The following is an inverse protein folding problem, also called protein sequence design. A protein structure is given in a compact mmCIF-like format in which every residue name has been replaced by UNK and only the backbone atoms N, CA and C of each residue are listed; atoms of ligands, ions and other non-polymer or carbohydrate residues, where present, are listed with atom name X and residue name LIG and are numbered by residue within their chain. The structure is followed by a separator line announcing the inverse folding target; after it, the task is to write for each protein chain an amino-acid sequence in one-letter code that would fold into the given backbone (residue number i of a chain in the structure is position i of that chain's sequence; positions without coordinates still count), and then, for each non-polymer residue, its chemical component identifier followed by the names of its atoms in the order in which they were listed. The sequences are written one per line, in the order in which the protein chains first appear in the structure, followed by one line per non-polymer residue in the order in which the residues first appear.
data_IF_327430510058
#
_entry.id   IF_327430510058
#
_cell.length_a   1.000
_cell.length_b   1.000
_cell.length_c   1.000
_cell.angle_alpha   90.00
_cell.angle_beta   90.00
_cell.angle_gamma   90.00
#
_symmetry.space_group_name_H-M   'P 1'
#
loop_
_entity.id
_entity.type
_entity.pdbx_description
1 polymer ?
#
# COMPACT_ATOMS: atom_id res chain seq x y z
N UNK A 1 -28.33 21.48 1.20
CA UNK A 1 -28.96 19.52 1.91
C UNK A 1 -29.38 19.73 3.09
N UNK A 2 -29.92 18.82 3.38
CA UNK A 2 -30.85 18.29 4.50
C UNK A 2 -29.65 17.02 5.19
N UNK A 3 -29.23 17.67 6.84
CA UNK A 3 -28.49 16.45 7.65
C UNK A 3 -28.44 15.37 7.41
N UNK A 4 -29.78 14.32 6.74
CA UNK A 4 -29.50 13.13 6.82
C UNK A 4 -28.86 12.76 5.06
N UNK A 5 -29.28 13.17 4.32
CA UNK A 5 -28.74 13.21 3.48
C UNK A 5 -27.05 13.18 2.82
N UNK A 6 -26.07 14.07 3.81
CA UNK A 6 -24.88 14.22 4.56
C UNK A 6 -24.61 12.75 5.11
N UNK A 7 -25.50 12.22 5.96
CA UNK A 7 -25.01 11.37 7.16
C UNK A 7 -25.38 10.21 6.05
N UNK A 8 -26.01 9.71 5.16
CA UNK A 8 -26.40 8.46 3.84
C UNK A 8 -25.20 8.47 2.99
N UNK A 9 -24.47 9.96 2.77
CA UNK A 9 -23.65 9.91 1.76
C UNK A 9 -22.52 9.36 2.21
N UNK A 10 -22.04 9.74 3.24
CA UNK A 10 -20.93 8.99 4.22
C UNK A 10 -20.76 7.68 4.54
N UNK A 11 -21.89 7.15 5.07
CA UNK A 11 -22.41 5.86 5.38
C UNK A 11 -22.66 4.92 3.59
N UNK A 12 -22.90 5.21 3.12
CA UNK A 12 -22.51 5.12 1.42
C UNK A 12 -20.91 4.71 1.00
N UNK A 13 -20.27 5.92 1.36
CA UNK A 13 -18.96 5.55 0.99
C UNK A 13 -17.78 4.68 2.03
N UNK A 14 -18.53 4.68 2.88
CA UNK A 14 -17.55 4.02 3.78
C UNK A 14 -18.22 2.06 3.73
N UNK A 15 -18.92 1.82 2.72
CA UNK A 15 -19.87 0.63 2.50
C UNK A 15 -18.95 0.80 1.30
N UNK A 16 -19.14 1.66 0.29
CA UNK A 16 -18.40 0.71 -1.30
C UNK A 16 -16.83 0.85 -0.88
N UNK A 17 -15.97 1.40 0.12
CA UNK A 17 -14.58 0.81 0.52
C UNK A 17 -14.69 -0.14 1.28
N UNK A 18 -15.52 -0.57 1.95
CA UNK A 18 -15.19 -1.75 2.41
C UNK A 18 -15.64 -2.88 1.77
N UNK A 19 -16.49 -2.63 0.68
CA UNK A 19 -17.09 -3.84 -0.16
C UNK A 19 -15.74 -3.59 -1.59
N UNK A 20 -14.46 -2.94 -1.85
CA UNK A 20 -13.63 -2.58 -2.63
C UNK A 20 -12.62 -3.50 -1.60
N UNK A 21 -12.27 -3.05 -0.64
CA UNK A 21 -11.40 -3.80 0.08
C UNK A 21 -11.69 -5.71 0.13
N UNK A 22 -12.53 -5.79 0.08
CA UNK A 22 -13.49 -7.44 0.33
C UNK A 22 -12.93 -8.18 -1.16
N UNK A 23 -13.08 -7.49 -2.37
CA UNK A 23 -12.85 -7.48 -3.63
C UNK A 23 -11.09 -7.71 -4.08
N UNK A 24 -11.59 -9.12 -5.22
CA UNK A 24 -10.16 -9.07 -5.68
C UNK A 24 -9.22 -8.34 -6.71
N UNK A 25 -9.32 -6.55 -6.25
CA UNK A 25 -9.31 -6.15 -6.75
C UNK A 25 -7.70 -5.61 -6.73
N UNK A 26 -6.53 -4.99 -7.25
CA UNK A 26 -5.51 -4.93 -7.26
C UNK A 26 -5.34 -3.80 -6.32
N UNK A 27 -3.97 -3.59 -5.22
CA UNK A 27 -4.39 -2.65 -4.13
C UNK A 27 -3.78 -0.95 -4.73
N UNK A 28 -3.54 -1.15 -5.69
CA UNK A 28 -3.93 0.43 -6.35
C UNK A 28 -4.88 0.55 -6.73
N UNK A 29 -6.24 -0.13 -7.58
CA UNK A 29 -7.22 0.20 -7.44
C UNK A 29 -7.96 0.71 -6.43
N UNK A 30 -7.86 -0.03 -5.11
CA UNK A 30 -8.37 0.07 -3.92
C UNK A 30 -8.20 1.16 -3.64
N UNK A 31 -6.57 1.74 -3.66
CA UNK A 31 -5.97 2.67 -3.14
C UNK A 31 -6.56 4.05 -3.69
N UNK A 32 -6.89 4.25 -5.49
CA UNK A 32 -7.14 5.02 -6.21
C UNK A 32 -8.78 5.43 -5.72
N UNK A 33 -9.78 4.19 -5.37
CA UNK A 33 -11.41 3.95 -4.98
C UNK A 33 -10.94 5.08 -3.60
N UNK A 34 -10.57 4.58 -3.00
CA UNK A 34 -10.40 5.33 -1.37
C UNK A 34 -10.21 6.62 -1.63
N UNK A 35 -9.50 7.28 -2.41
CA UNK A 35 -9.02 8.50 -2.17
C UNK A 35 -10.03 9.31 -3.32
N UNK A 36 -10.56 8.95 -4.27
CA UNK A 36 -11.60 9.62 -5.08
C UNK A 36 -12.98 9.48 -4.28
N UNK A 37 -13.20 8.16 -4.10
CA UNK A 37 -14.83 8.51 -3.15
C UNK A 37 -14.37 9.33 -1.88
N UNK A 38 -13.26 9.46 -1.15
CA UNK A 38 -12.88 10.43 -0.22
C UNK A 38 -12.95 12.42 -0.64
N UNK A 39 -12.55 12.49 -1.34
CA UNK A 39 -12.68 13.53 -2.17
C UNK A 39 -14.21 14.12 -2.17
N UNK A 40 -15.19 13.14 -3.30
CA UNK A 40 -16.18 13.26 -3.19
C UNK A 40 -17.01 13.69 -2.20
N UNK A 41 -16.75 12.82 -1.47
CA UNK A 41 -17.92 12.73 0.21
C UNK A 41 -17.64 14.07 0.84
N UNK A 42 -16.01 14.20 0.66
CA UNK A 42 -15.33 15.57 1.98
C UNK A 42 -15.29 16.73 0.88
N UNK A 43 -16.09 16.77 -0.17
CA UNK A 43 -15.45 17.98 -0.81
C UNK A 43 -14.61 18.79 -1.51
N UNK A 44 -13.35 17.84 -1.08
CA UNK A 44 -12.29 18.17 -1.61
C UNK A 44 -11.94 18.52 -2.52
N UNK A 45 -11.14 19.28 -3.13
CA UNK A 45 -9.86 19.42 -4.26
C UNK A 45 -9.13 18.25 -4.57
N UNK A 46 -8.28 18.10 -3.39
CA UNK A 46 -7.08 16.76 -4.23
C UNK A 46 -7.12 16.20 -2.31
N UNK A 47 -7.10 15.05 -2.71
CA UNK A 47 -7.12 14.00 -1.79
C UNK A 47 -6.18 13.07 -2.22
N UNK A 48 -4.77 12.92 -1.01
CA UNK A 48 -3.52 11.99 -1.26
C UNK A 48 -3.37 10.53 -0.43
N UNK A 49 -2.71 9.93 -0.99
CA UNK A 49 -2.14 8.41 0.24
C UNK A 49 -0.51 8.45 -0.24
N UNK A 50 0.06 8.37 1.00
CA UNK A 50 1.38 8.29 1.56
C UNK A 50 1.68 7.37 1.82
N UNK A 51 2.46 6.42 1.43
CA UNK A 51 2.84 5.22 2.21
C UNK A 51 4.57 5.47 2.35
N UNK A 52 4.99 5.40 4.29
CA UNK A 52 6.19 4.91 4.89
C UNK A 52 6.97 4.03 4.00
N UNK A 53 8.04 4.41 3.42
CA UNK A 53 9.32 3.03 2.63
C UNK A 53 10.11 3.54 4.17
N UNK A 54 9.82 2.36 4.92
CA UNK A 54 10.98 2.01 5.85
C UNK A 54 12.28 2.27 6.15
N UNK A 55 12.67 1.21 4.80
CA UNK A 55 13.78 1.34 4.50
C UNK A 55 14.67 3.12 4.76
N UNK A 56 14.36 3.95 3.77
CA UNK A 56 14.32 5.20 3.60
C UNK A 56 14.13 5.95 4.43
N UNK A 57 13.15 6.02 5.33
CA UNK A 57 12.27 6.74 6.42
C UNK A 57 11.56 7.91 5.42
N UNK A 58 11.08 7.71 4.46
CA UNK A 58 10.23 8.27 3.70
C UNK A 58 8.91 8.26 3.08
N UNK A 59 7.90 9.00 3.40
CA UNK A 59 6.60 9.08 2.81
C UNK A 59 6.40 9.15 1.02
N UNK A 60 5.74 8.35 0.25
CA UNK A 60 6.13 8.47 -1.37
C UNK A 60 4.43 8.57 -1.59
N UNK A 61 4.21 8.93 -2.58
CA UNK A 61 2.43 8.90 -3.02
C UNK A 61 2.46 7.94 -3.57
N UNK A 62 1.33 7.41 -3.08
CA UNK A 62 0.62 5.96 -3.61
C UNK A 62 -0.53 6.02 -4.74
N UNK A 63 -1.07 7.22 -4.05
CA UNK A 63 -2.78 7.37 -4.95
C UNK A 63 -2.71 8.79 -4.22
N UNK A 64 -3.54 9.32 -5.50
CA UNK A 64 -4.43 10.61 -5.34
C UNK A 64 -5.26 10.69 -6.35
N UNK A 65 -6.51 11.68 -6.71
CA UNK A 65 -7.25 11.52 -7.64
C UNK A 65 -6.57 12.95 -8.75
N UNK A 66 -5.41 13.56 -8.18
CA UNK A 66 -5.17 14.70 -8.78
C UNK A 66 -4.60 14.24 -10.25
N UNK A 67 -4.60 14.76 -11.35
CA UNK A 67 -4.30 14.59 -12.67
C UNK A 67 -2.92 15.49 -13.20
N UNK A 68 -2.64 16.23 -12.00
CA UNK A 68 -1.37 17.05 -12.12
C UNK A 68 -0.19 16.46 -12.24
N UNK A 69 1.15 17.15 -13.14
CA UNK A 69 2.31 16.25 -13.18
C UNK A 69 3.29 16.67 -12.17
N UNK A 70 2.36 18.20 -11.89
CA UNK A 70 3.49 19.03 -10.30
C UNK A 70 3.01 18.40 -9.01
N UNK A 71 1.52 17.71 -8.90
CA UNK A 71 1.08 17.58 -7.73
C UNK A 71 2.22 16.11 -7.58
N UNK A 72 1.94 15.05 -8.28
CA UNK A 72 2.26 13.71 -8.66
C UNK A 72 3.90 13.38 -8.70
N UNK A 73 4.85 14.44 -8.93
CA UNK A 73 6.27 14.33 -9.16
C UNK A 73 6.79 15.53 -7.96
N UNK A 74 6.09 15.58 -7.07
CA UNK A 74 6.64 15.87 -5.68
C UNK A 74 7.33 14.79 -5.19
N UNK A 75 8.26 15.76 -4.33
CA UNK A 75 9.92 14.97 -4.13
C UNK A 75 9.09 13.92 -2.70
N UNK A 76 9.58 12.99 -2.47
CA UNK A 76 9.57 12.15 -0.88
C UNK A 76 9.93 12.95 -0.32
N UNK A 77 8.88 12.80 1.19
CA UNK A 77 9.07 13.39 2.35
C UNK A 77 9.55 12.26 3.58
N UNK A 78 10.53 13.08 3.95
CA UNK A 78 11.08 12.97 5.12
C UNK A 78 10.21 12.49 6.50
N UNK A 79 10.53 11.06 7.30
CA UNK A 79 9.87 11.10 8.31
C UNK A 79 10.28 12.06 8.99
N UNK A 80 9.48 12.77 9.68
CA UNK A 80 9.59 14.24 10.77
C UNK A 80 9.68 15.31 10.10
N UNK A 81 9.72 15.55 8.22
CA UNK A 81 9.76 16.47 7.58
C UNK A 81 8.59 17.29 7.22
N UNK A 82 7.87 18.38 6.68
CA UNK A 82 7.05 19.51 6.31
C UNK A 82 5.85 18.64 7.64
N UNK A 83 4.82 18.60 7.14
CA UNK A 83 3.83 18.64 7.44
C UNK A 83 3.32 17.22 7.33
N UNK A 84 2.95 16.55 6.42
CA UNK A 84 2.93 15.24 6.74
C UNK A 84 4.05 14.11 7.30
N UNK A 85 5.27 14.33 7.25
CA UNK A 85 6.69 13.52 7.96
C UNK A 85 6.12 13.89 9.54
N UNK A 86 5.62 15.04 9.56
CA UNK A 86 5.34 15.02 11.29
C UNK A 86 3.91 14.51 11.66
N UNK A 87 3.26 14.63 10.52
CA UNK A 87 1.70 13.63 11.32
C UNK A 87 2.19 12.03 11.31
N UNK A 88 3.10 11.96 10.48
CA UNK A 88 3.49 10.69 10.49
C UNK A 88 4.82 10.10 11.77
N UNK A 89 5.44 11.17 12.17
CA UNK A 89 6.49 10.97 13.44
C UNK A 89 5.31 11.25 14.65
N UNK A 90 4.62 12.21 14.99
CA UNK A 90 3.82 12.41 16.02
C UNK A 90 2.54 11.40 16.16
N UNK A 91 2.12 10.97 14.67
CA UNK A 91 1.00 9.93 14.99
C UNK A 91 -0.34 10.90 15.30
N UNK A 92 -0.35 11.99 14.60
CA UNK A 92 -1.90 12.78 15.31
C UNK A 92 -1.81 13.37 14.17
N UNK A 93 -3.38 14.00 14.15
CA UNK A 93 -3.59 14.91 12.83
C UNK A 93 -3.40 16.19 12.85
N UNK A 94 -2.95 16.89 12.01
CA UNK A 94 -2.20 18.20 11.69
C UNK A 94 -3.17 19.14 10.98
N UNK A 95 -3.69 19.96 11.26
CA UNK A 95 -4.79 20.91 10.11
C UNK A 95 -4.27 22.10 9.87
N UNK A 96 -4.16 22.85 8.79
CA UNK A 96 -3.41 24.00 8.25
C UNK A 96 -4.40 24.68 7.89
N UNK A 97 -4.30 25.97 7.88
CA UNK A 97 -5.62 26.95 7.44
C UNK A 97 -5.30 27.28 5.95
N UNK A 98 -3.94 27.91 5.69
CA UNK A 98 -2.85 27.81 4.16
C UNK A 98 -2.42 27.58 4.44
N UNK A 99 -1.72 26.39 3.42
CA UNK A 99 -0.67 25.75 3.26
C UNK A 99 0.44 26.67 2.08
N UNK A 100 -0.03 27.55 1.89
CA UNK A 100 0.85 28.54 1.03
C UNK A 100 1.43 29.27 1.34
N UNK A 101 1.12 29.88 3.02
CA UNK A 101 1.77 31.11 3.54
C UNK A 101 2.72 30.27 4.81
N UNK A 102 2.40 28.66 5.21
CA UNK A 102 2.52 28.19 6.27
C UNK A 102 4.29 27.96 6.14
N UNK A 103 5.12 28.03 6.79
CA UNK A 103 6.23 27.71 6.60
C UNK A 103 6.38 26.42 7.11
N UNK A 104 5.93 25.16 7.54
CA UNK A 104 6.38 24.25 7.82
C UNK A 104 5.98 23.35 6.89
N UNK A 105 5.30 23.90 5.81
CA UNK A 105 4.64 23.26 4.69
C UNK A 105 6.36 23.43 3.27
N UNK A 106 6.25 21.89 2.97
CA UNK A 106 7.40 22.08 1.97
C UNK A 106 7.27 22.19 0.62
N UNK A 107 5.91 22.01 -0.06
CA UNK A 107 5.50 22.14 -1.41
C UNK A 107 4.38 23.71 -1.72
N UNK A 108 5.32 24.78 -1.21
CA UNK A 108 4.20 26.24 -1.23
C UNK A 108 4.12 26.06 -2.57
N UNK A 109 4.88 25.78 -3.85
CA UNK A 109 5.08 26.53 -5.26
C UNK A 109 3.68 25.62 -5.61
N UNK A 110 3.72 24.13 -5.48
CA UNK A 110 3.21 23.58 -6.10
C UNK A 110 1.61 23.79 -5.49
N UNK A 111 1.53 23.97 -4.36
CA UNK A 111 -0.28 24.50 -3.47
C UNK A 111 -0.56 25.81 -4.40
N UNK A 112 0.40 26.74 -4.09
CA UNK A 112 -0.15 27.73 -5.34
C UNK A 112 -0.74 27.83 -6.66
N UNK A 113 0.00 26.81 -7.22
CA UNK A 113 0.20 26.50 -8.65
C UNK A 113 -1.86 25.21 -8.77
N UNK A 114 -1.70 24.95 -7.38
CA UNK A 114 -2.73 24.16 -7.83
C UNK A 114 -3.79 24.58 -7.38
N UNK A 115 -3.62 25.31 -6.61
CA UNK A 115 -5.03 26.45 -5.83
C UNK A 115 -5.13 25.77 -4.58
N UNK A 116 -4.30 24.91 -4.00
CA UNK A 116 -4.93 24.58 -2.92
C UNK A 116 -4.18 25.08 -1.45
N UNK A 117 -5.16 25.33 -0.86
CA UNK A 117 -5.36 26.65 0.60
C UNK A 117 -5.49 26.24 1.75
N UNK A 118 -6.46 25.29 2.27
CA UNK A 118 -6.23 24.61 3.79
C UNK A 118 -5.85 23.01 3.14
N UNK A 119 -5.46 22.12 4.61
CA UNK A 119 -4.70 21.40 4.44
C UNK A 119 -5.48 20.38 5.61
N UNK A 120 -5.77 19.20 5.87
CA UNK A 120 -6.00 17.88 6.93
C UNK A 120 -5.25 17.06 6.49
N UNK A 121 -4.22 16.78 7.20
CA UNK A 121 -3.42 15.60 7.24
C UNK A 121 -3.78 14.92 8.74
N UNK A 122 -3.69 13.26 8.15
CA UNK A 122 -3.80 11.84 9.00
C UNK A 122 -3.23 11.27 9.15
N UNK A 123 -2.75 10.36 10.10
CA UNK A 123 -1.66 9.32 10.27
C UNK A 123 -2.89 8.21 9.63
N UNK A 124 -1.85 6.92 9.17
CA UNK A 124 -2.78 5.61 8.64
C UNK A 124 -2.03 4.80 9.48
N UNK A 125 -2.76 4.58 10.49
CA UNK A 125 -2.38 3.33 11.56
C UNK A 125 -2.48 2.26 11.49
N UNK A 126 -1.97 1.10 11.49
CA UNK A 126 -2.02 -0.39 12.14
C UNK A 126 -1.52 -0.63 13.19
N UNK A 127 -1.93 -1.40 14.00
CA UNK A 127 -1.69 -1.62 15.85
C UNK A 127 -0.87 -0.80 16.78
N UNK A 128 -1.29 0.81 16.60
CA UNK A 128 -0.25 1.46 16.78
C UNK A 128 0.98 2.05 15.73
N UNK A 129 1.43 1.39 14.66
CA UNK A 129 2.65 1.69 13.65
C UNK A 129 2.06 2.18 12.58
N UNK A 130 2.74 3.47 12.22
CA UNK A 130 2.40 4.49 11.26
C UNK A 130 2.73 3.52 10.08
N UNK A 131 1.79 3.62 8.78
CA UNK A 131 2.34 3.02 7.74
C UNK A 131 1.86 4.15 6.64
N UNK A 132 1.26 5.02 6.69
CA UNK A 132 1.53 6.18 5.84
C UNK A 132 0.89 7.03 6.29
N UNK A 133 0.28 8.34 5.22
CA UNK A 133 -0.26 9.68 5.67
C UNK A 133 -1.54 10.06 5.00
N UNK A 134 -2.49 10.24 5.02
CA UNK A 134 -3.67 10.79 4.36
C UNK A 134 -3.95 12.35 4.37
N UNK A 135 -3.24 13.01 3.20
CA UNK A 135 -3.53 14.13 3.15
C UNK A 135 -4.87 14.55 2.38
N UNK A 136 -5.87 15.60 2.58
CA UNK A 136 -7.14 16.36 2.13
C UNK A 136 -6.85 17.64 2.21
N UNK A 137 -7.38 18.13 0.77
CA UNK A 137 -6.83 19.57 0.67
C UNK A 137 -7.86 20.48 -0.28
N UNK A 138 -8.62 21.42 0.36
CA UNK A 138 -9.04 22.66 -0.05
C UNK A 138 -8.90 23.55 -1.01
N UNK A 139 -9.97 24.07 -1.92
CA UNK A 139 -9.51 25.09 -2.77
C UNK A 139 -10.13 26.75 -2.08
N UNK A 140 -10.32 26.27 -0.96
CA UNK A 140 -10.75 27.46 -0.01
C UNK A 140 -10.38 27.34 1.27
N UNK A 141 -10.41 28.35 1.88
CA UNK A 141 -10.03 28.70 3.51
C UNK A 141 -11.32 27.37 3.91
N UNK A 142 -10.72 26.78 4.79
CA UNK A 142 -11.84 25.21 5.50
C UNK A 142 -11.39 25.46 6.61
N UNK A 143 -11.61 25.98 8.16
CA UNK A 143 -12.09 25.28 9.14
C UNK A 143 -12.45 23.74 9.21
N UNK A 144 -11.38 22.76 9.32
CA UNK A 144 -11.86 21.52 9.62
C UNK A 144 -12.84 21.17 11.13
N UNK A 145 -13.80 20.53 11.05
CA UNK A 145 -14.17 20.52 12.42
C UNK A 145 -14.37 19.19 12.64
N UNK A 146 -14.07 18.78 14.20
CA UNK A 146 -13.71 17.62 14.81
C UNK A 146 -14.41 16.31 13.82
N UNK A 147 -15.88 16.59 13.45
CA UNK A 147 -16.66 15.53 12.81
C UNK A 147 -15.65 14.90 11.76
N UNK A 148 -14.93 16.44 10.82
CA UNK A 148 -14.63 15.99 9.78
C UNK A 148 -12.78 15.18 9.70
N UNK A 149 -12.17 15.88 10.94
CA UNK A 149 -11.21 14.88 11.23
C UNK A 149 -11.48 13.54 11.54
N UNK A 150 -12.20 13.44 12.46
CA UNK A 150 -12.84 12.00 13.12
C UNK A 150 -13.30 10.97 11.30
N UNK A 151 -13.85 11.47 10.41
CA UNK A 151 -13.92 11.38 9.41
C UNK A 151 -12.84 10.47 8.31
N UNK A 152 -12.28 11.58 8.57
CA UNK A 152 -10.76 11.18 7.46
C UNK A 152 -9.78 10.37 8.30
N UNK A 153 -10.00 10.35 9.81
CA UNK A 153 -9.47 9.21 10.54
C UNK A 153 -9.63 7.76 10.33
N UNK A 154 -11.16 7.80 10.24
CA UNK A 154 -11.86 6.58 10.07
C UNK A 154 -11.33 6.15 8.61
N UNK A 155 -11.48 6.79 7.12
CA UNK A 155 -10.86 6.36 6.34
C UNK A 155 -10.26 5.72 6.46
N UNK A 156 -8.85 6.40 6.79
CA UNK A 156 -7.20 6.64 6.94
C UNK A 156 -6.78 5.20 7.87
N UNK A 157 -7.63 4.91 8.54
CA UNK A 157 -7.79 3.53 9.83
C UNK A 157 -7.99 2.37 8.79
N UNK A 158 -8.80 2.51 8.17
CA UNK A 158 -9.52 1.36 7.05
C UNK A 158 -8.24 1.36 5.90
N UNK A 159 -7.86 1.95 4.98
CA UNK A 159 -7.06 2.26 4.42
C UNK A 159 -5.84 1.52 4.68
N UNK A 160 -5.49 1.89 6.07
CA UNK A 160 -4.93 1.29 6.49
C UNK A 160 -4.42 -0.10 6.55
N UNK A 161 -5.38 -0.95 7.32
CA UNK A 161 -5.77 -2.20 7.31
C UNK A 161 -5.81 -2.71 5.75
N UNK A 162 -6.45 -2.48 5.24
CA UNK A 162 -6.42 -2.89 3.71
C UNK A 162 -4.79 -2.62 3.03
N UNK A 163 -4.09 -2.06 2.92
CA UNK A 163 -2.84 -1.95 2.73
C UNK A 163 -1.93 -2.75 3.24
N UNK A 164 -2.13 -3.11 4.60
CA UNK A 164 -1.63 -4.45 5.70
C UNK A 164 -1.88 -5.90 4.70
N UNK A 165 -3.45 -5.64 4.69
CA UNK A 165 -3.70 -7.21 4.39
C UNK A 165 -2.95 -7.52 3.35
N UNK A 166 -3.20 -6.38 2.23
CA UNK A 166 -3.12 -6.82 0.79
C UNK A 166 -1.38 -7.27 0.58
N UNK A 167 -0.11 -6.19 1.01
CA UNK A 167 0.90 -6.80 1.56
C UNK A 167 1.09 -8.32 2.34
N UNK A 168 0.66 -8.60 3.48
CA UNK A 168 0.06 -9.78 4.11
C UNK A 168 0.23 -11.36 2.96
N UNK A 169 -0.82 -10.83 2.25
CA UNK A 169 -1.50 -11.54 0.94
C UNK A 169 -0.47 -12.12 0.20
N UNK A 170 0.46 -11.43 -0.66
CA UNK A 170 1.27 -11.13 -1.05
C UNK A 170 2.78 -12.14 -0.85
N UNK A 171 3.11 -11.92 0.80
CA UNK A 171 4.03 -12.13 1.22
C UNK A 171 3.61 -13.71 1.54
N UNK A 172 2.05 -14.57 2.10
CA UNK A 172 1.75 -15.37 2.31
C UNK A 172 2.08 -16.40 1.28
N UNK A 173 1.55 -15.78 -0.06
CA UNK A 173 1.36 -16.40 -1.57
C UNK A 173 2.77 -16.59 -1.63
N UNK A 174 3.67 -15.87 -1.41
CA UNK A 174 5.51 -16.14 -2.19
C UNK A 174 5.68 -17.31 -0.59
N UNK A 175 5.77 -17.51 0.39
CA UNK A 175 6.30 -18.42 1.66
C UNK A 175 5.27 -19.59 0.71
N UNK A 176 4.05 -19.89 0.53
CA UNK A 176 3.68 -21.19 0.10
C UNK A 176 4.09 -21.46 -1.28
N UNK A 177 4.96 -20.43 -1.97
CA UNK A 177 5.32 -21.13 -3.50
C UNK A 177 6.87 -21.41 -3.20
N UNK A 178 7.50 -20.93 -2.27
CA UNK A 178 8.97 -21.25 -1.78
C UNK A 178 8.75 -23.22 -0.77
N UNK A 179 7.65 -22.75 -0.38
CA UNK A 179 7.60 -24.26 0.88
C UNK A 179 7.09 -25.70 -0.48
N UNK A 180 6.04 -25.04 -1.18
CA UNK A 180 5.63 -26.50 -2.34
C UNK A 180 7.30 -26.29 -3.17
N UNK A 181 7.70 -25.62 -3.12
CA UNK A 181 9.19 -25.88 -4.28
C UNK A 181 9.96 -26.53 -3.69
N UNK A 182 10.35 -26.27 -2.40
CA UNK A 182 11.22 -27.02 -1.34
C UNK A 182 10.95 -28.35 -1.16
N UNK A 183 9.27 -28.53 -1.37
CA UNK A 183 8.73 -30.30 -1.10
C UNK A 183 9.06 -30.48 -2.01
N UNK A 184 8.69 -30.28 -3.31
CA UNK A 184 9.11 -31.23 -4.62
C UNK A 184 10.64 -31.28 -4.66
N UNK A 185 11.23 -30.41 -4.55
CA UNK A 185 13.06 -30.69 -4.65
C UNK A 185 12.79 -32.02 -3.39
N UNK A 186 12.79 -31.66 -2.30
CA UNK A 186 13.45 -32.92 -1.43
C UNK A 186 12.62 -34.21 -2.24
N UNK A 187 11.25 -34.29 -2.50
CA UNK A 187 10.81 -36.02 -2.89
C UNK A 187 11.59 -36.42 -4.18
N UNK A 188 11.73 -35.12 -5.32
CA UNK A 188 13.13 -35.55 -6.35
C UNK A 188 14.60 -35.64 -6.06
N UNK A 189 15.29 -35.43 -5.17
CA UNK A 189 16.05 -35.75 -3.87
C UNK A 189 15.78 -37.40 -4.06
N UNK A 190 15.11 -37.22 -2.98
CA UNK A 190 14.26 -38.79 -2.60
C UNK A 190 14.61 -39.84 -3.78
N UNK A 191 13.96 -39.46 -4.65
CA UNK A 191 13.62 -40.74 -5.55
C UNK A 191 15.52 -40.72 -6.80
N UNK A 192 16.00 -39.92 -6.66
CA UNK A 192 17.66 -39.92 -6.73
C UNK A 192 18.17 -40.94 -6.10
N UNK A 193 18.38 -40.46 -4.89
CA UNK A 193 18.86 -41.07 -3.83
C UNK A 193 18.71 -42.77 -4.43
N UNK A 194 17.48 -42.93 -4.15
CA UNK A 194 17.08 -44.32 -4.07
C UNK A 194 17.02 -45.10 -5.47
N UNK A 195 16.73 -44.40 -6.69
CA UNK A 195 17.13 -44.97 -7.78
C UNK A 195 18.80 -44.74 -8.17
N UNK A 196 19.29 -43.84 -8.15
CA UNK A 196 20.39 -43.84 -8.57
C UNK A 196 21.67 -44.20 -7.55
N UNK A 197 21.21 -44.57 -6.31
CA UNK A 197 22.20 -44.53 -5.17
C UNK A 197 22.98 -43.68 -4.89
N UNK A 198 22.42 -42.27 -5.69
CA UNK A 198 23.58 -40.95 -5.14
C UNK A 198 23.60 -40.76 -3.54
N UNK A 199 24.64 -39.68 -3.16
CA UNK A 199 24.36 -39.06 -1.55
C UNK A 199 23.58 -37.94 -1.97
N UNK A 200 23.06 -37.64 -0.76
CA UNK A 200 22.22 -36.73 -0.85
C UNK A 200 22.59 -35.12 -1.35
N UNK A 201 23.94 -34.62 -1.36
CA UNK A 201 24.28 -33.89 -1.39
C UNK A 201 24.83 -33.61 -3.18
N UNK A 202 24.75 -35.14 -3.57
CA UNK A 202 24.98 -35.24 -5.34
C UNK A 202 23.68 -35.60 -5.56
N UNK A 203 22.79 -35.73 -5.39
CA UNK A 203 21.22 -35.62 -5.60
C UNK A 203 21.03 -34.34 -6.07
N UNK A 204 21.00 -33.39 -4.87
CA UNK A 204 20.64 -31.90 -5.16
C UNK A 204 21.77 -31.20 -5.68
N UNK A 205 22.77 -31.18 -5.89
CA UNK A 205 23.42 -30.47 -7.17
C UNK A 205 23.18 -31.08 -8.50
N UNK A 206 22.67 -32.43 -8.56
CA UNK A 206 22.32 -32.45 -9.86
C UNK A 206 20.96 -32.00 -10.66
N UNK A 207 20.11 -31.83 -10.01
CA UNK A 207 18.51 -30.99 -10.00
C UNK A 207 19.53 -29.93 -10.13
N UNK A 208 19.96 -29.07 -9.87
CA UNK A 208 20.86 -27.42 -9.44
C UNK A 208 21.75 -27.27 -10.99
N UNK A 209 22.36 -28.17 -11.03
CA UNK A 209 22.71 -28.08 -12.37
C UNK A 209 22.03 -28.44 -13.48
N UNK A 210 21.08 -29.31 -13.70
CA UNK A 210 20.49 -29.46 -14.60
C UNK A 210 19.28 -28.51 -14.98
N UNK A 211 18.68 -27.21 -13.68
CA UNK A 211 18.27 -25.94 -13.42
C UNK A 211 18.54 -24.64 -14.17
N UNK A 212 19.98 -25.27 -13.92
CA UNK A 212 21.18 -23.86 -15.19
C UNK A 212 21.61 -24.32 -16.46
N UNK A 213 21.26 -25.43 -16.77
CA UNK A 213 21.91 -25.99 -17.73
C UNK A 213 20.29 -25.91 -18.66
N UNK A 214 19.20 -26.38 -18.62
CA UNK A 214 17.99 -26.72 -19.19
C UNK A 214 17.26 -24.68 -18.52
N UNK A 215 17.76 -23.64 -18.27
CA UNK A 215 17.04 -22.51 -17.95
C UNK A 215 15.80 -22.51 -16.86
N UNK A 216 15.40 -23.55 -16.18
CA UNK A 216 14.20 -24.01 -16.14
C UNK A 216 14.50 -23.59 -14.24
N UNK A 217 13.17 -23.26 -13.33
CA UNK A 217 13.44 -23.38 -12.15
C UNK A 217 13.48 -24.39 -11.49
N UNK A 218 14.19 -24.84 -10.60
CA UNK A 218 14.49 -25.84 -9.54
C UNK A 218 13.29 -27.20 -9.73
N UNK A 219 12.17 -26.30 -9.16
CA UNK A 219 10.45 -26.81 -9.12
C UNK A 219 10.41 -27.10 -10.85
N UNK A 220 10.61 -26.74 -11.37
CA UNK A 220 9.97 -27.72 -12.94
C UNK A 220 11.10 -28.53 -13.08
N UNK A 221 12.63 -28.77 -12.93
CA UNK A 221 13.20 -29.75 -12.56
C UNK A 221 12.85 -30.90 -11.30
N UNK A 222 12.46 -30.39 -10.66
CA UNK A 222 11.93 -31.25 -9.94
C UNK A 222 10.74 -32.10 -10.32
N UNK A 223 9.68 -31.44 -10.59
CA UNK A 223 8.66 -31.80 -11.26
C UNK A 223 8.63 -32.85 -12.26
N UNK A 224 9.79 -32.79 -12.94
CA UNK A 224 9.78 -33.45 -14.24
C UNK A 224 10.67 -34.92 -13.99
N UNK A 225 11.26 -34.81 -12.80
CA UNK A 225 12.30 -35.94 -12.25
C UNK A 225 11.10 -37.03 -11.45
N UNK A 226 10.46 -36.27 -10.86
CA UNK A 226 9.16 -37.06 -10.32
C UNK A 226 8.05 -37.80 -10.89
N UNK A 227 7.67 -37.17 -12.14
CA UNK A 227 6.85 -37.50 -13.55
C UNK A 227 7.52 -38.41 -13.96
N UNK A 228 8.86 -38.79 -14.55
CA UNK A 228 9.70 -39.28 -15.15
C UNK A 228 9.62 -40.85 -13.88
N UNK A 229 9.45 -40.71 -12.54
CA UNK A 229 9.91 -41.74 -11.98
C UNK A 229 8.82 -42.63 -11.18
N UNK A 230 7.22 -42.33 -11.77
CA UNK A 230 6.20 -42.64 -11.91
C UNK A 230 5.74 -43.34 -13.37
N UNK A 231 6.78 -43.67 -13.59
CA UNK A 231 6.44 -44.64 -15.16
C UNK A 231 8.05 -45.41 -14.62
#
# INVERSE_FOLDING_TARGET
MSKTARVDKHLKAVTEISKAISSSLYLEDILRLIVTVTAEVMNSKICSLLLLDNDKKELVIRATQSISQAYNQKPNIKLGEGIAGRVALEKKPIVISDVRTNENYLNRDVAKKEGLVSLLSVPMLVKGRVIGVFNLYTDKPHDFSQKEIDTLTGVASQAAIAIENAELMVRTKVIEEELVERKLVEKAKSLLIKKLHMSEEDAYKKIQRRSMDSRKSMREVAEAIILAADF
#
